data_IF_368343757725
#
_entry.id   IF_368343757725
#
_cell.length_a   1.000
_cell.length_b   1.000
_cell.length_c   1.000
_cell.angle_alpha   90.00
_cell.angle_beta   90.00
_cell.angle_gamma   90.00
#
_symmetry.space_group_name_H-M   'P 1'
#
loop_
_entity.id
_entity.type
_entity.pdbx_description
1 polymer ?
#
# COMPACT_ATOMS: atom_id res chain seq x y z
N UNK A 1 -5.24 38.30 68.87
CA UNK A 1 -5.56 36.43 68.68
C UNK A 1 -5.18 35.71 67.62
N UNK A 2 -4.26 35.22 67.89
CA UNK A 2 -3.53 34.49 66.51
C UNK A 2 -4.23 33.12 66.64
N UNK A 3 -4.52 32.85 65.38
CA UNK A 3 -5.10 31.97 64.52
C UNK A 3 -4.43 31.34 63.48
N UNK A 4 -3.22 30.58 63.84
CA UNK A 4 -2.40 29.66 63.29
C UNK A 4 -3.48 29.07 61.71
N UNK A 5 -3.03 29.21 60.43
CA UNK A 5 -3.42 28.47 59.66
C UNK A 5 -2.29 27.14 59.58
N UNK A 6 -3.13 25.94 59.75
CA UNK A 6 -2.19 24.72 59.52
C UNK A 6 -2.02 24.46 57.75
N UNK A 7 -1.19 24.65 57.21
CA UNK A 7 -0.49 24.67 56.06
C UNK A 7 -0.57 22.78 55.74
N UNK A 8 -1.69 22.21 55.16
CA UNK A 8 -2.40 21.20 54.73
C UNK A 8 -1.20 20.86 53.67
N UNK A 9 -0.37 19.92 53.85
CA UNK A 9 0.98 19.50 52.92
C UNK A 9 -0.07 18.24 52.18
N UNK A 10 -0.54 18.78 51.12
CA UNK A 10 -0.50 17.87 49.62
C UNK A 10 1.03 17.00 49.41
N UNK A 11 0.80 15.98 50.01
CA UNK A 11 1.70 14.14 49.44
C UNK A 11 0.96 14.48 48.45
N UNK A 12 1.40 15.02 46.78
CA UNK A 12 1.58 14.45 45.35
C UNK A 12 1.77 13.10 45.55
N UNK A 13 0.65 11.92 45.56
CA UNK A 13 1.29 11.06 45.25
C UNK A 13 1.77 10.74 43.79
N UNK A 14 3.06 10.68 43.63
CA UNK A 14 3.84 10.07 42.49
C UNK A 14 2.89 8.58 41.63
N UNK A 15 1.94 9.01 41.20
CA UNK A 15 1.68 7.71 40.58
C UNK A 15 2.95 7.28 39.76
N UNK A 16 3.55 6.88 39.80
CA UNK A 16 4.24 5.67 39.16
C UNK A 16 3.15 4.93 38.36
N UNK A 17 2.47 5.45 37.30
CA UNK A 17 1.73 5.02 36.63
C UNK A 17 1.58 3.64 35.68
N UNK A 18 1.43 2.63 36.72
CA UNK A 18 1.54 0.90 35.96
C UNK A 18 1.12 1.02 34.79
N UNK A 19 1.36 0.97 33.53
CA UNK A 19 0.90 0.33 32.24
C UNK A 19 -0.34 -0.85 32.57
N UNK A 20 -0.99 -0.17 31.82
CA UNK A 20 -2.54 -0.85 31.83
C UNK A 20 -1.79 -2.72 31.80
N UNK A 21 -2.67 -3.50 32.41
CA UNK A 21 -1.51 -5.05 32.42
C UNK A 21 -3.27 -5.48 31.17
N UNK A 22 -3.23 -5.21 30.17
CA UNK A 22 -4.29 -6.25 29.22
C UNK A 22 -3.26 -6.91 28.00
N UNK A 23 -3.15 -7.83 28.37
CA UNK A 23 -3.60 -8.89 26.95
C UNK A 23 -4.31 -9.15 25.92
N UNK A 24 -3.73 -9.05 24.82
CA UNK A 24 -4.43 -9.20 23.69
C UNK A 24 -5.60 -10.67 23.77
N UNK A 25 -6.97 -9.98 23.44
CA UNK A 25 -7.46 -9.21 23.09
C UNK A 25 -7.76 -7.94 23.29
N UNK A 26 -6.96 -6.39 23.38
CA UNK A 26 -7.28 -5.41 23.70
C UNK A 26 -8.45 -4.49 23.55
N UNK A 27 -9.45 -4.09 23.98
CA UNK A 27 -10.49 -2.99 23.74
C UNK A 27 -10.09 -2.00 24.02
N UNK A 28 -10.28 -1.24 22.76
CA UNK A 28 -9.72 0.30 22.43
C UNK A 28 -10.30 1.30 21.93
N UNK A 29 -10.56 2.39 21.87
CA UNK A 29 -10.79 3.47 20.99
C UNK A 29 -10.11 3.47 20.17
N UNK A 30 -10.74 3.50 18.84
CA UNK A 30 -9.94 4.05 17.36
C UNK A 30 -10.90 4.36 16.83
N UNK A 31 -10.42 5.71 15.10
CA UNK A 31 -11.26 6.56 14.95
C UNK A 31 -11.58 5.38 13.72
N UNK A 32 -12.77 5.40 13.29
CA UNK A 32 -13.18 4.14 12.37
C UNK A 32 -14.29 5.51 11.24
N UNK A 33 -14.42 4.99 10.07
CA UNK A 33 -14.84 5.69 9.13
C UNK A 33 -16.63 5.02 9.31
N UNK A 34 -17.20 5.90 9.62
CA UNK A 34 -18.88 5.75 9.96
C UNK A 34 -19.76 5.96 8.87
N UNK A 35 -20.90 5.35 8.60
CA UNK A 35 -21.92 5.24 7.52
C UNK A 35 -22.18 6.80 6.65
N UNK A 36 -21.73 7.92 7.37
CA UNK A 36 -21.89 9.02 6.57
C UNK A 36 -20.68 10.08 6.41
N UNK A 37 -19.63 9.30 6.52
CA UNK A 37 -18.42 9.46 5.78
C UNK A 37 -17.59 10.46 6.64
N UNK A 38 -17.60 10.61 8.12
CA UNK A 38 -16.69 11.21 8.85
C UNK A 38 -16.00 9.94 10.35
N UNK A 39 -15.04 10.22 10.08
CA UNK A 39 -13.93 9.07 11.49
C UNK A 39 -14.94 9.42 12.84
N UNK A 40 -15.33 8.43 13.33
CA UNK A 40 -15.99 8.40 15.17
C UNK A 40 -15.22 7.74 15.49
N UNK A 41 -15.18 7.68 16.67
CA UNK A 41 -14.62 6.88 18.18
C UNK A 41 -15.15 5.78 17.92
N UNK A 42 -14.71 4.38 17.86
CA UNK A 42 -15.63 3.41 17.92
C UNK A 42 -14.88 2.01 18.76
N UNK A 43 -15.93 1.75 19.57
CA UNK A 43 -14.65 0.13 20.18
C UNK A 43 -14.35 -0.74 19.31
N UNK A 44 -13.23 -1.04 19.23
CA UNK A 44 -12.78 -1.60 18.74
C UNK A 44 -12.06 -2.82 19.65
N UNK A 45 -11.12 -3.83 18.88
CA UNK A 45 -10.64 -4.77 19.53
C UNK A 45 -9.16 -4.62 18.75
N UNK A 46 -7.94 -4.63 19.20
CA UNK A 46 -6.36 -4.91 19.08
C UNK A 46 -6.15 -6.64 19.32
N UNK A 47 -5.89 -6.84 18.34
CA UNK A 47 -5.85 -8.78 18.17
C UNK A 47 -4.30 -9.07 18.57
N UNK A 48 -3.61 -8.20 17.85
CA UNK A 48 -2.02 -8.89 17.83
C UNK A 48 -0.95 -7.76 18.65
N UNK A 49 -1.89 -6.79 19.66
CA UNK A 49 -1.13 -6.26 20.50
C UNK A 49 -0.13 -6.88 21.50
N UNK A 50 0.66 -6.64 21.70
CA UNK A 50 1.78 -7.44 22.85
C UNK A 50 1.96 -6.44 23.91
N UNK A 51 1.97 -4.88 23.11
CA UNK A 51 2.17 -4.01 24.32
C UNK A 51 1.64 -2.77 23.83
N UNK A 52 0.29 -2.33 24.63
CA UNK A 52 -0.80 -1.24 24.36
C UNK A 52 -0.14 -0.04 24.39
N UNK A 53 1.40 0.16 25.39
CA UNK A 53 1.55 1.81 25.80
C UNK A 53 2.45 2.38 24.76
N UNK A 54 3.69 0.58 24.24
CA UNK A 54 4.10 1.11 23.30
C UNK A 54 3.75 0.75 22.10
N UNK A 55 2.25 0.24 21.59
CA UNK A 55 1.78 -0.20 20.35
C UNK A 55 2.58 -1.11 19.42
N UNK A 56 3.47 -1.70 20.45
CA UNK A 56 3.85 -3.17 19.42
C UNK A 56 3.22 -4.71 19.74
N UNK A 57 3.39 -5.26 19.26
CA UNK A 57 2.70 -6.63 18.87
C UNK A 57 2.93 -7.47 17.42
N UNK A 58 2.48 -8.44 16.98
CA UNK A 58 2.72 -9.21 15.55
C UNK A 58 2.99 -8.61 14.81
N UNK A 59 1.79 -7.73 14.08
CA UNK A 59 1.44 -6.52 12.97
C UNK A 59 2.45 -5.82 13.09
N UNK A 60 2.66 -4.94 14.12
CA UNK A 60 3.80 -3.86 13.73
C UNK A 60 4.11 -3.32 14.59
N UNK A 61 5.30 -2.42 14.84
CA UNK A 61 6.15 -2.34 15.85
C UNK A 61 6.06 -0.67 15.82
N UNK A 62 5.58 0.14 16.60
CA UNK A 62 5.74 1.60 16.47
C UNK A 62 6.73 2.49 17.12
N UNK A 63 7.61 3.48 16.23
CA UNK A 63 8.96 3.84 16.60
C UNK A 63 8.37 5.51 16.45
N UNK A 64 8.45 6.48 17.62
CA UNK A 64 8.33 7.57 17.20
C UNK A 64 9.59 8.54 16.78
N UNK A 65 9.53 9.82 16.00
CA UNK A 65 10.88 10.70 15.60
C UNK A 65 11.97 9.92 15.23
N UNK A 66 12.12 9.29 14.57
CA UNK A 66 13.36 8.76 13.47
C UNK A 66 13.56 9.96 12.69
N UNK A 67 14.78 9.87 12.13
CA UNK A 67 15.29 10.86 11.24
C UNK A 67 15.64 9.92 9.76
N UNK A 68 15.28 10.04 8.96
CA UNK A 68 15.76 9.30 7.57
C UNK A 68 15.73 10.14 6.39
N UNK A 69 16.84 10.31 5.80
CA UNK A 69 17.22 10.96 4.91
C UNK A 69 18.25 10.03 3.64
N UNK A 70 17.40 10.61 2.45
CA UNK A 70 18.08 10.12 0.91
C UNK A 70 18.87 10.81 0.58
N UNK A 71 20.15 11.04 0.41
CA UNK A 71 20.86 12.27 -0.15
C UNK A 71 22.00 11.41 -1.00
N UNK A 72 21.75 11.54 -2.37
CA UNK A 72 22.55 10.67 -3.40
C UNK A 72 24.14 10.90 -3.19
N UNK A 73 24.46 12.06 -2.78
CA UNK A 73 25.46 12.42 -2.44
C UNK A 73 26.19 12.28 -0.73
N UNK A 74 25.34 11.38 -0.07
CA UNK A 74 25.43 10.91 1.17
C UNK A 74 27.18 9.63 1.25
N UNK A 75 28.11 10.23 1.82
CA UNK A 75 29.22 9.31 1.45
C UNK A 75 28.64 7.41 2.70
N UNK A 76 27.59 7.48 3.22
CA UNK A 76 27.28 6.33 4.01
C UNK A 76 26.30 5.42 2.78
N UNK A 77 26.04 6.05 2.14
CA UNK A 77 24.42 5.47 1.20
C UNK A 77 25.29 4.99 0.06
N UNK A 78 26.32 6.04 -0.33
CA UNK A 78 27.36 5.64 -1.74
C UNK A 78 28.57 4.01 -1.60
N UNK A 79 28.51 3.98 0.07
CA UNK A 79 29.60 3.06 0.32
C UNK A 79 28.37 1.40 1.14
N UNK A 80 27.40 1.65 0.91
CA UNK A 80 26.29 0.55 1.53
C UNK A 80 26.54 -0.45 0.51
N UNK A 81 27.48 -1.72 1.32
CA UNK A 81 27.26 -2.68 0.03
C UNK A 81 25.90 -3.67 -0.08
N UNK A 82 25.36 -3.88 1.46
CA UNK A 82 24.11 -4.68 1.66
C UNK A 82 22.95 -4.05 2.06
N UNK A 83 22.21 -4.49 1.76
CA UNK A 83 20.56 -3.93 2.30
C UNK A 83 20.46 -3.23 3.56
N UNK A 84 21.58 -3.99 4.84
CA UNK A 84 21.16 -3.65 6.03
C UNK A 84 21.90 -1.98 6.23
N UNK A 85 23.08 -2.12 5.43
CA UNK A 85 23.90 -0.82 5.45
C UNK A 85 23.31 0.23 4.71
N UNK A 86 22.56 0.02 4.19
CA UNK A 86 21.76 1.18 3.14
C UNK A 86 20.80 1.41 3.99
N UNK A 87 20.21 0.65 4.40
CA UNK A 87 18.86 1.01 5.42
C UNK A 87 19.38 1.84 7.22
N UNK A 88 20.25 1.31 7.59
CA UNK A 88 20.88 1.89 8.38
C UNK A 88 21.31 3.11 8.12
N UNK A 89 22.33 3.62 6.67
CA UNK A 89 22.46 4.77 5.99
C UNK A 89 21.66 5.88 6.17
N UNK A 90 20.47 5.61 5.69
CA UNK A 90 19.17 6.51 5.55
C UNK A 90 18.78 6.71 6.92
N UNK A 91 19.04 6.20 8.15
CA UNK A 91 18.71 6.54 9.38
C UNK A 91 19.36 6.98 10.29
N UNK A 92 19.53 8.32 9.97
CA UNK A 92 19.98 9.29 10.36
C UNK A 92 20.33 9.66 12.03
N UNK A 93 19.29 9.25 12.64
CA UNK A 93 18.58 9.20 13.87
C UNK A 93 17.44 8.46 14.06
N UNK A 94 17.61 7.19 14.92
CA UNK A 94 16.95 5.98 15.32
C UNK A 94 15.58 6.08 15.64
N UNK A 95 15.21 7.39 16.07
CA UNK A 95 13.97 7.60 17.02
C UNK A 95 13.82 7.23 18.65
N UNK A 96 12.47 6.70 19.14
CA UNK A 96 12.39 5.99 20.09
C UNK A 96 11.42 5.28 20.10
N UNK A 97 11.43 4.58 21.27
CA UNK A 97 9.88 4.01 21.59
C UNK A 97 8.91 4.79 21.75
N UNK A 98 7.61 4.54 21.06
CA UNK A 98 6.23 5.48 21.53
C UNK A 98 6.10 5.34 22.26
N UNK A 99 4.83 6.34 23.52
CA UNK A 99 4.51 5.69 24.46
C UNK A 99 2.89 6.34 24.42
N UNK A 100 1.82 5.86 24.38
CA UNK A 100 0.43 6.25 24.39
C UNK A 100 0.01 6.31 25.29
N UNK A 101 -1.11 7.20 25.23
CA UNK A 101 -1.50 7.51 27.05
C UNK A 101 -2.85 7.14 27.08
N UNK A 102 -3.80 6.49 27.80
CA UNK A 102 -5.46 6.01 27.52
C UNK A 102 -5.89 6.57 29.09
N UNK A 103 -7.19 6.80 28.71
CA UNK A 103 -7.90 6.71 30.57
C UNK A 103 -8.74 5.74 30.01
N UNK A 104 -8.98 4.90 31.00
CA UNK A 104 -9.62 3.59 31.45
C UNK A 104 -11.15 3.84 31.61
N UNK A 105 -11.74 3.50 31.27
CA UNK A 105 -13.38 3.90 30.82
C UNK A 105 -14.35 2.39 30.63
N UNK A 106 -15.10 1.84 31.43
CA UNK A 106 -15.70 0.51 31.14
C UNK A 106 -15.18 -0.62 30.76
N UNK A 107 -13.33 -0.68 30.92
CA UNK A 107 -12.73 -1.51 30.43
C UNK A 107 -12.12 -1.43 29.23
N UNK A 108 -12.61 -0.40 28.94
CA UNK A 108 -12.50 0.41 27.63
C UNK A 108 -11.12 1.24 27.05
N UNK A 109 -9.86 0.92 26.68
CA UNK A 109 -9.01 2.06 27.16
C UNK A 109 -9.63 3.21 25.86
N UNK A 110 -9.08 4.41 26.13
CA UNK A 110 -9.90 5.39 25.27
C UNK A 110 -8.24 6.46 25.44
N UNK A 111 -7.61 6.79 23.85
CA UNK A 111 -6.26 7.55 23.65
C UNK A 111 -7.12 8.69 24.43
N UNK A 112 -6.04 9.31 25.28
CA UNK A 112 -5.92 10.79 25.95
C UNK A 112 -6.01 11.85 24.70
N UNK A 113 -5.25 11.75 24.02
CA UNK A 113 -4.33 12.78 23.07
C UNK A 113 -4.82 12.48 21.52
N UNK A 114 -4.54 13.64 20.67
CA UNK A 114 -4.37 13.18 19.65
C UNK A 114 -3.35 12.62 18.48
N UNK A 115 -2.13 12.16 19.19
CA UNK A 115 -0.97 11.53 19.08
C UNK A 115 -1.16 9.71 19.34
N UNK A 116 -2.08 9.62 20.19
CA UNK A 116 -1.89 8.38 21.30
C UNK A 116 -3.58 7.90 19.86
N UNK A 117 -4.66 8.67 19.27
CA UNK A 117 -5.82 8.66 19.00
C UNK A 117 -4.80 8.24 16.98
N UNK A 118 -4.09 8.81 17.22
CA UNK A 118 -3.50 8.45 15.23
C UNK A 118 -2.44 7.10 15.60
N UNK A 119 -1.78 7.22 16.35
CA UNK A 119 -1.00 5.80 16.81
C UNK A 119 -1.93 4.57 16.92
N UNK A 120 -2.75 4.38 17.57
CA UNK A 120 -3.93 3.33 18.02
C UNK A 120 -4.59 3.12 16.86
N UNK A 121 -5.16 4.64 16.06
CA UNK A 121 -6.12 3.82 14.52
C UNK A 121 -4.95 3.16 13.94
N UNK A 122 -4.19 3.74 13.68
CA UNK A 122 -2.72 3.26 12.86
C UNK A 122 -2.81 1.58 12.51
N UNK A 123 -2.33 1.68 13.62
CA UNK A 123 -2.12 0.06 14.31
C UNK A 123 -2.99 -0.82 13.98
N UNK A 124 -4.62 -0.27 14.21
CA UNK A 124 -5.94 -1.15 14.39
C UNK A 124 -5.72 -1.14 12.21
N UNK A 125 -5.72 -0.13 12.20
CA UNK A 125 -5.40 -0.22 10.53
C UNK A 125 -4.83 -1.12 9.95
N UNK A 126 -3.48 -1.17 10.57
CA UNK A 126 -2.39 -2.35 10.25
C UNK A 126 -2.87 -3.70 10.39
N UNK A 127 -3.36 -3.40 11.16
CA UNK A 127 -4.39 -5.13 11.69
C UNK A 127 -5.52 -5.41 10.89
N UNK A 128 -5.88 -4.24 10.32
CA UNK A 128 -7.30 -4.99 9.47
C UNK A 128 -6.59 -4.98 8.15
N UNK A 129 -5.22 -4.28 7.57
CA UNK A 129 -4.97 -4.94 6.37
C UNK A 129 -3.93 -5.95 6.38
N UNK A 130 -3.52 -6.53 7.51
CA UNK A 130 -3.05 -7.93 7.89
C UNK A 130 -4.11 -9.10 7.47
N UNK A 131 -5.41 -8.76 8.57
CA UNK A 131 -6.36 -9.75 8.12
C UNK A 131 -7.02 -9.68 7.07
N UNK A 132 -7.31 -8.53 5.90
CA UNK A 132 -7.74 -8.96 4.73
C UNK A 132 -6.45 -9.64 3.77
N UNK A 133 -5.02 -9.15 4.25
CA UNK A 133 -4.27 -10.57 3.23
C UNK A 133 -4.35 -11.51 3.57
N UNK A 134 -4.23 -12.14 4.70
CA UNK A 134 -4.24 -13.19 5.70
C UNK A 134 -5.56 -13.83 5.06
N UNK A 135 -7.00 -13.67 5.34
CA UNK A 135 -8.22 -13.94 5.43
C UNK A 135 -8.82 -14.36 3.80
N UNK A 136 -8.46 -12.65 3.20
CA UNK A 136 -9.14 -13.10 1.69
C UNK A 136 -8.26 -13.54 0.87
N UNK A 137 -6.94 -13.10 0.97
CA UNK A 137 -5.79 -13.02 0.01
C UNK A 137 -5.21 -14.54 0.14
N UNK A 138 -5.47 -15.23 1.16
CA UNK A 138 -4.92 -16.61 1.56
C UNK A 138 -3.14 -16.28 1.82
N UNK A 139 -2.46 -15.34 2.30
CA UNK A 139 -1.38 -15.26 2.44
C UNK A 139 -0.74 -16.06 3.72
N UNK A 140 -0.29 -16.88 4.14
CA UNK A 140 0.42 -17.51 4.93
C UNK A 140 1.03 -16.82 6.41
N UNK A 141 0.68 -16.48 7.52
CA UNK A 141 0.97 -15.71 8.36
C UNK A 141 2.55 -16.12 8.50
N UNK A 142 3.36 -16.99 8.50
CA UNK A 142 4.49 -17.19 8.03
C UNK A 142 5.32 -15.84 7.30
N UNK A 143 4.46 -15.69 5.69
CA UNK A 143 4.89 -15.27 5.15
C UNK A 143 4.85 -13.50 4.98
N UNK A 144 4.51 -13.19 6.27
CA UNK A 144 4.30 -11.97 7.00
C UNK A 144 5.92 -11.46 7.67
N UNK A 145 6.77 -12.38 7.69
CA UNK A 145 7.83 -12.88 8.38
C UNK A 145 7.91 -11.95 9.91
N UNK A 146 7.93 -10.55 10.06
CA UNK A 146 8.32 -10.14 11.02
C UNK A 146 7.27 -8.92 11.56
N UNK A 147 7.33 -7.96 12.53
CA UNK A 147 6.10 -6.73 12.73
C UNK A 147 6.60 -5.82 11.61
N UNK A 148 6.04 -5.36 11.38
CA UNK A 148 6.98 -4.22 10.39
C UNK A 148 6.99 -2.84 11.23
N UNK A 149 8.22 -2.29 10.79
CA UNK A 149 8.51 -1.10 11.81
C UNK A 149 7.60 -0.35 10.99
N UNK A 150 7.47 0.63 12.43
CA UNK A 150 6.65 1.63 11.54
C UNK A 150 6.86 2.87 12.31
N UNK A 151 8.00 3.97 11.70
CA UNK A 151 8.23 4.90 12.31
C UNK A 151 6.68 6.15 12.21
N UNK A 152 6.25 6.89 13.51
CA UNK A 152 5.45 7.74 13.57
C UNK A 152 6.46 8.60 13.44
N UNK A 153 5.72 9.81 12.42
CA UNK A 153 6.03 11.10 12.61
C UNK A 153 7.86 11.32 12.68
N UNK A 154 8.19 10.55 11.45
CA UNK A 154 9.98 10.60 11.11
C UNK A 154 10.05 12.26 10.65
N UNK A 155 10.87 12.81 10.67
CA UNK A 155 11.87 13.38 9.84
C UNK A 155 11.86 12.58 8.84
N UNK A 156 11.35 12.81 7.26
CA UNK A 156 11.80 12.15 6.11
C UNK A 156 11.87 12.96 5.24
N UNK A 157 13.25 12.80 4.61
CA UNK A 157 13.62 14.32 3.43
C UNK A 157 14.40 13.17 2.18
N UNK A 158 14.15 13.42 1.24
CA UNK A 158 14.46 13.11 -0.25
C UNK A 158 15.39 14.18 -0.79
N UNK A 159 16.61 14.23 -0.49
CA UNK A 159 17.57 15.72 -0.44
C UNK A 159 17.31 16.09 -2.20
N UNK A 160 16.84 14.74 -3.02
CA UNK A 160 17.25 14.97 -4.69
C UNK A 160 16.02 15.43 -5.07
N UNK A 161 14.94 15.64 -4.19
CA UNK A 161 14.01 16.16 -4.56
C UNK A 161 13.65 17.44 -4.01
N UNK A 162 13.95 17.78 -2.60
CA UNK A 162 13.65 18.70 -1.76
C UNK A 162 14.75 18.34 -0.66
N UNK A 163 15.12 19.65 -0.13
CA UNK A 163 15.67 19.93 1.33
C UNK A 163 14.47 19.91 2.27
N UNK A 164 13.51 20.45 2.71
CA UNK A 164 12.27 19.85 3.55
C UNK A 164 11.79 18.73 3.56
N UNK A 165 11.50 18.80 5.20
CA UNK A 165 11.00 16.87 5.20
C UNK A 165 9.57 16.89 4.40
N UNK A 166 9.45 15.60 4.35
CA UNK A 166 7.94 15.52 3.69
C UNK A 166 6.95 15.10 4.70
N UNK A 167 5.64 15.64 4.31
CA UNK A 167 4.64 16.04 5.40
C UNK A 167 3.46 15.25 5.03
N UNK A 168 2.16 15.03 5.38
CA UNK A 168 0.78 14.90 5.01
C UNK A 168 0.83 13.89 3.84
N UNK A 169 1.66 12.50 4.39
CA UNK A 169 1.47 11.25 3.89
C UNK A 169 1.53 9.96 4.71
N UNK A 170 1.07 9.08 3.82
CA UNK A 170 1.78 7.57 4.69
C UNK A 170 2.63 7.11 3.68
N UNK A 171 3.50 6.12 3.79
CA UNK A 171 4.44 5.20 2.91
C UNK A 171 4.75 4.03 3.51
N UNK A 172 4.57 2.76 2.74
CA UNK A 172 5.23 1.70 2.52
C UNK A 172 7.12 2.14 1.87
N UNK A 173 8.34 2.25 2.46
CA UNK A 173 9.46 2.66 2.24
C UNK A 173 9.78 1.46 1.99
N UNK A 174 10.04 0.80 0.87
CA UNK A 174 10.84 -0.80 0.69
C UNK A 174 12.15 -0.78 1.14
N UNK A 175 13.43 -0.16 1.10
CA UNK A 175 14.77 0.27 0.97
C UNK A 175 14.56 0.13 2.30
N UNK A 176 13.81 -0.06 3.73
CA UNK A 176 13.91 0.12 4.90
C UNK A 176 12.68 -0.51 5.51
N UNK A 177 12.15 -1.58 4.37
CA UNK A 177 11.02 -2.45 5.11
C UNK A 177 10.16 -1.71 6.11
N UNK A 178 9.53 -0.33 6.11
CA UNK A 178 8.84 0.25 7.37
C UNK A 178 7.90 1.12 6.34
N UNK A 179 6.89 1.44 7.31
CA UNK A 179 5.80 2.28 7.10
C UNK A 179 6.37 3.07 7.77
N UNK A 180 6.08 4.27 6.78
CA UNK A 180 6.26 6.14 8.03
C UNK A 180 4.68 6.37 7.47
N UNK A 181 4.20 7.19 8.69
CA UNK A 181 3.84 8.05 9.42
C UNK A 181 4.09 8.90 9.35
N UNK A 182 3.80 10.13 8.11
CA UNK A 182 4.64 11.32 8.22
C UNK A 182 3.64 12.33 9.08
N UNK A 183 4.37 13.52 10.23
CA UNK A 183 3.94 14.53 10.57
C UNK A 183 2.78 15.46 9.50
N UNK A 184 1.64 15.80 10.00
CA UNK A 184 0.64 16.60 9.56
C UNK A 184 1.31 18.02 9.64
N UNK A 185 0.99 18.61 8.44
CA UNK A 185 1.16 20.07 7.96
C UNK A 185 -0.28 21.01 7.85
N UNK A 186 -0.86 20.22 7.18
CA UNK A 186 -2.43 20.71 7.09
C UNK A 186 -3.59 19.90 7.26
N UNK A 187 -4.15 19.66 8.39
CA UNK A 187 -5.00 18.98 8.44
C UNK A 187 -6.65 18.92 7.71
N UNK A 188 -6.22 18.29 6.40
CA UNK A 188 -7.11 18.84 5.32
C UNK A 188 -8.64 17.79 5.34
N UNK A 189 -8.36 17.10 6.38
CA UNK A 189 -9.82 16.28 7.06
C UNK A 189 -9.26 14.98 8.26
N UNK A 190 -9.05 14.19 7.48
CA UNK A 190 -8.50 12.53 8.30
C UNK A 190 -7.05 12.52 7.52
N UNK A 191 -6.08 12.35 8.28
CA UNK A 191 -4.81 12.19 8.17
C UNK A 191 -4.63 10.49 7.68
N UNK A 192 -4.03 10.92 6.28
CA UNK A 192 -3.93 9.45 5.70
C UNK A 192 -3.40 8.12 6.32
N UNK A 193 -2.91 8.08 7.51
CA UNK A 193 -2.82 6.93 8.31
C UNK A 193 -3.84 6.94 9.46
N UNK A 194 -4.81 7.46 9.78
CA UNK A 194 -6.31 7.00 9.87
C UNK A 194 -7.24 6.47 8.76
N UNK A 195 -6.61 6.38 7.58
CA UNK A 195 -7.28 5.67 6.44
C UNK A 195 -7.20 4.46 6.12
N UNK A 196 -8.30 3.48 6.83
CA UNK A 196 -8.41 2.42 6.27
C UNK A 196 -7.60 1.65 4.66
N UNK A 197 -8.33 2.39 3.73
CA UNK A 197 -8.27 2.34 2.56
C UNK A 197 -6.58 2.73 2.07
N UNK A 198 -6.12 3.94 2.70
CA UNK A 198 -4.99 4.37 2.15
C UNK A 198 -3.67 3.21 3.20
N UNK A 199 -4.07 3.00 4.10
CA UNK A 199 -3.03 1.94 5.00
C UNK A 199 -2.98 0.41 4.16
N UNK A 200 -4.27 0.04 3.85
CA UNK A 200 -4.18 -1.18 2.89
C UNK A 200 -3.46 -0.81 1.79
N UNK A 201 -3.56 0.17 0.89
CA UNK A 201 -2.28 0.56 -0.40
C UNK A 201 -1.40 0.25 0.08
N UNK A 202 -0.81 1.10 1.37
CA UNK A 202 0.78 0.65 1.50
C UNK A 202 1.03 -0.16 2.05
N UNK A 203 0.00 -1.04 2.28
CA UNK A 203 0.25 -2.75 2.98
C UNK A 203 0.39 -3.26 1.88
N UNK A 204 -0.13 -3.26 0.73
CA UNK A 204 0.01 -4.00 -0.33
C UNK A 204 1.30 -3.75 -0.80
N UNK A 205 1.92 -2.54 -0.84
CA UNK A 205 3.27 -2.74 -1.39
C UNK A 205 4.37 -3.34 -0.33
N UNK A 206 3.81 -3.48 0.70
CA UNK A 206 4.51 -4.60 1.56
C UNK A 206 4.28 -6.10 1.43
N UNK A 207 3.44 -6.47 0.50
CA UNK A 207 3.20 -7.71 0.05
C UNK A 207 3.41 -7.67 -1.29
N UNK A 208 3.96 -6.70 -2.15
CA UNK A 208 4.14 -6.76 -3.74
C UNK A 208 6.13 -6.80 -3.32
N UNK A 209 6.59 -5.75 -2.20
CA UNK A 209 7.76 -5.82 -2.05
C UNK A 209 7.95 -7.71 -1.69
N UNK A 210 7.55 -8.16 -0.26
CA UNK A 210 7.83 -9.48 -0.12
C UNK A 210 7.63 -10.82 -1.14
N UNK A 211 6.90 -10.26 -1.83
CA UNK A 211 6.26 -11.73 -2.94
C UNK A 211 7.01 -11.31 -4.42
N UNK A 212 6.69 -9.95 -4.55
CA UNK A 212 7.23 -9.86 -6.36
C UNK A 212 8.60 -9.40 -6.24
N UNK A 213 8.33 -8.58 -5.44
CA UNK A 213 10.54 -8.20 -5.38
C UNK A 213 11.62 -9.25 -3.95
N UNK A 214 10.65 -10.89 -4.12
CA UNK A 214 11.64 -11.40 -3.29
C UNK A 214 11.58 -10.80 -1.41
N UNK A 215 11.23 -9.71 -1.05
CA UNK A 215 12.05 -9.00 -0.16
C UNK A 215 12.68 -8.14 -0.22
N UNK A 216 14.03 -7.90 -1.79
CA UNK A 216 14.70 -7.02 -1.54
C UNK A 216 14.50 -5.54 -1.31
N UNK A 217 15.48 -4.92 -0.80
CA UNK A 217 15.47 -3.13 -0.06
C UNK A 217 15.57 -3.06 -2.17
N UNK A 218 16.39 -3.32 -2.63
CA UNK A 218 16.32 -3.22 -4.25
C UNK A 218 16.58 -3.97 -4.77
N UNK A 219 14.96 -4.14 -5.73
CA UNK A 219 14.57 -5.30 -6.69
C UNK A 219 15.36 -5.74 -7.76
N UNK A 220 16.35 -6.58 -7.74
CA UNK A 220 17.55 -6.76 -9.09
C UNK A 220 16.88 -6.17 -10.09
N UNK A 221 15.12 -6.55 -10.90
CA UNK A 221 14.99 -6.12 -11.66
C UNK A 221 14.72 -4.57 -12.38
N UNK A 222 14.26 -3.65 -11.24
CA UNK A 222 14.11 -2.51 -11.25
C UNK A 222 15.83 -2.00 -11.00
N UNK A 223 16.76 -2.26 -10.25
CA UNK A 223 18.13 -2.12 -10.38
C UNK A 223 18.74 -2.06 -11.71
N UNK A 224 18.83 -3.18 -12.45
CA UNK A 224 18.95 -3.71 -13.71
C UNK A 224 18.60 -2.49 -14.75
N UNK A 225 16.86 -2.47 -14.54
CA UNK A 225 16.39 -1.70 -16.21
C UNK A 225 17.24 -0.22 -15.51
N UNK A 226 16.92 0.49 -14.62
CA UNK A 226 17.04 1.88 -13.89
C UNK A 226 18.45 1.94 -15.08
N UNK A 227 19.64 1.05 -14.55
CA UNK A 227 20.95 1.00 -14.74
C UNK A 227 21.01 1.08 -16.09
N UNK A 228 20.33 0.90 -16.76
CA UNK A 228 20.47 0.58 -18.56
C UNK A 228 20.82 2.34 -19.10
N UNK A 229 20.26 3.39 -18.71
CA UNK A 229 20.32 4.46 -19.60
C UNK A 229 19.05 4.85 -20.23
N UNK A 230 18.24 5.70 -20.15
CA UNK A 230 16.95 5.72 -21.06
C UNK A 230 15.72 5.20 -20.96
N UNK A 231 14.64 5.23 -21.72
CA UNK A 231 13.54 4.38 -21.76
C UNK A 231 14.09 3.33 -20.85
N UNK A 232 12.99 2.97 -19.69
CA UNK A 232 12.41 1.91 -19.24
C UNK A 232 11.56 1.37 -19.16
N UNK A 233 11.29 1.18 -19.64
CA UNK A 233 9.42 0.31 -20.09
C UNK A 233 8.92 -1.23 -18.90
N UNK A 234 9.99 -1.70 -18.54
CA UNK A 234 9.90 -2.84 -18.10
C UNK A 234 9.27 -2.62 -16.31
N UNK A 235 10.03 -1.23 -15.99
CA UNK A 235 10.27 -0.57 -14.88
C UNK A 235 8.86 0.43 -14.41
N UNK A 236 8.23 0.77 -15.63
CA UNK A 236 7.49 1.73 -15.85
C UNK A 236 6.07 0.84 -15.74
N UNK A 237 6.16 -0.33 -16.45
CA UNK A 237 5.25 -1.40 -16.14
C UNK A 237 5.12 -1.88 -14.70
N UNK A 238 5.95 -2.54 -14.22
CA UNK A 238 5.95 -2.75 -12.83
C UNK A 238 5.57 -1.85 -11.67
N UNK A 239 5.82 -0.89 -12.01
CA UNK A 239 5.60 0.59 -10.91
C UNK A 239 4.26 0.54 -11.02
N UNK A 240 3.76 0.75 -12.47
CA UNK A 240 1.91 0.92 -12.40
C UNK A 240 1.22 -0.25 -12.07
N UNK A 241 1.83 -1.50 -11.98
CA UNK A 241 1.04 -3.00 -11.46
C UNK A 241 1.41 -2.69 -9.78
N UNK A 242 2.18 -2.36 -9.10
CA UNK A 242 2.52 -2.31 -7.96
C UNK A 242 1.56 -1.10 -7.15
N UNK A 243 1.50 0.22 -7.66
CA UNK A 243 0.20 1.28 -7.41
C UNK A 243 -1.13 0.43 -8.12
N UNK A 244 -1.24 -0.15 -9.11
CA UNK A 244 -2.90 -0.20 -9.29
C UNK A 244 -3.07 -1.70 -8.64
N UNK A 245 -2.61 -2.51 -8.36
CA UNK A 245 -2.69 -3.51 -7.10
C UNK A 245 -2.76 -3.24 -6.09
N UNK A 246 -2.17 -2.15 -5.46
CA UNK A 246 -2.48 -1.53 -3.95
C UNK A 246 -3.49 -0.64 -4.24
N UNK A 247 -4.38 -0.17 -5.61
CA UNK A 247 -5.52 0.86 -5.01
C UNK A 247 -6.88 -0.12 -5.18
N UNK A 248 -6.36 -1.80 -6.18
CA UNK A 248 -7.33 -2.83 -6.36
C UNK A 248 -7.77 -3.79 -4.56
N UNK A 249 -6.72 -3.51 -3.62
CA UNK A 249 -6.56 -4.51 -2.52
C UNK A 249 -7.36 -3.31 -1.38
N UNK A 250 -6.90 -2.11 -1.12
CA UNK A 250 -7.79 -0.78 -0.51
C UNK A 250 -9.11 -0.94 -0.74
N UNK A 251 -9.57 -1.10 -2.14
CA UNK A 251 -10.95 -1.00 -2.58
C UNK A 251 -11.05 -2.77 -1.68
N UNK A 252 -10.79 -3.93 -2.14
CA UNK A 252 -10.99 -5.35 -1.33
C UNK A 252 -11.11 -5.39 0.17
N UNK A 253 -10.20 -4.57 0.79
CA UNK A 253 -10.09 -4.38 2.23
C UNK A 253 -11.86 -3.36 2.83
N UNK A 254 -11.99 -2.26 1.93
CA UNK A 254 -12.97 -1.27 2.05
C UNK A 254 -14.20 -2.43 2.13
N UNK A 255 -14.47 -3.43 1.37
CA UNK A 255 -15.53 -4.57 1.83
C UNK A 255 -15.99 -5.45 2.49
N UNK A 256 -14.74 -5.06 3.76
CA UNK A 256 -14.81 -5.57 4.92
C UNK A 256 -14.93 -4.98 6.37
N UNK A 257 -15.62 -3.63 6.16
CA UNK A 257 -16.01 -2.43 6.70
C UNK A 257 -17.30 -3.08 6.79
N UNK A 258 -17.79 -2.14 7.67
CA UNK A 258 -19.16 -1.87 8.65
C UNK A 258 -20.47 -1.29 7.15
N UNK A 259 -19.25 -0.12 6.42
CA UNK A 259 -20.01 0.47 5.28
C UNK A 259 -19.83 0.13 4.03
N UNK A 260 -19.79 -1.10 4.22
CA UNK A 260 -19.26 -2.09 2.68
C UNK A 260 -18.31 -1.11 1.66
N UNK A 261 -17.88 -1.67 0.52
CA UNK A 261 -17.27 -1.70 -0.30
C UNK A 261 -17.18 0.23 -1.03
N UNK A 262 -15.78 0.59 -0.86
CA UNK A 262 -15.62 1.85 -0.57
C UNK A 262 -14.67 2.27 -2.65
N UNK A 263 -15.21 2.38 -3.81
CA UNK A 263 -14.02 3.03 -4.55
C UNK A 263 -13.80 4.02 -4.38
N UNK A 264 -14.05 5.09 -4.18
CA UNK A 264 -13.15 6.21 -3.38
C UNK A 264 -12.92 6.21 -1.92
N UNK A 265 -12.22 5.55 -1.88
CA UNK A 265 -11.47 4.92 -0.34
C UNK A 265 -10.62 6.41 0.69
N UNK A 266 -9.83 7.20 -0.89
CA UNK A 266 -9.48 7.97 -1.14
C UNK A 266 -10.25 9.73 -0.65
N UNK A 267 -11.39 9.42 -0.70
CA UNK A 267 -12.27 10.77 -0.55
C UNK A 267 -12.16 11.46 0.62
N UNK A 268 -12.27 10.38 1.89
CA UNK A 268 -11.78 11.14 3.22
C UNK A 268 -10.89 11.48 3.46
N UNK A 269 -10.07 11.59 2.79
CA UNK A 269 -8.73 12.07 3.27
C UNK A 269 -8.34 13.34 2.61
N UNK A 270 -8.66 13.24 0.91
CA UNK A 270 -8.25 14.88 0.17
C UNK A 270 -9.64 15.00 0.02
N UNK A 271 -9.53 16.42 -0.17
CA UNK A 271 -10.85 17.38 -0.70
C UNK A 271 -10.04 18.68 -1.10
N UNK A 272 -11.02 19.57 -1.04
CA UNK A 272 -10.34 21.20 -1.03
C UNK A 272 -10.13 21.45 -2.76
N UNK A 273 -9.83 22.29 -3.46
CA UNK A 273 -9.58 22.57 -4.76
C UNK A 273 -8.07 22.22 -5.27
N UNK A 274 -7.36 21.98 -3.99
CA UNK A 274 -5.61 21.39 -4.61
C UNK A 274 -5.67 19.78 -5.04
N UNK A 275 -6.51 19.20 -3.51
CA UNK A 275 -6.61 17.70 -3.61
C UNK A 275 -7.90 17.62 -4.24
N UNK A 276 -8.97 17.60 -4.61
CA UNK A 276 -9.99 17.02 -4.93
C UNK A 276 -10.79 16.49 -5.98
N UNK A 277 -9.43 16.72 -7.00
CA UNK A 277 -9.38 15.65 -8.08
C UNK A 277 -9.19 14.49 -7.86
N UNK A 278 -7.90 14.16 -6.71
CA UNK A 278 -7.52 12.90 -6.91
C UNK A 278 -8.37 11.63 -6.54
N UNK A 279 -9.37 12.02 -5.07
CA UNK A 279 -10.28 10.60 -5.49
C UNK A 279 -11.26 10.84 -6.80
N UNK A 280 -11.19 11.32 -7.70
CA UNK A 280 -12.15 11.10 -8.76
C UNK A 280 -11.19 10.44 -9.80
N UNK A 281 -9.99 10.59 -9.56
CA UNK A 281 -8.99 10.51 -10.67
C UNK A 281 -8.35 9.02 -10.43
N UNK A 282 -8.41 8.71 -8.78
CA UNK A 282 -7.98 7.26 -8.78
C UNK A 282 -9.26 6.44 -8.18
N UNK A 283 -10.80 6.97 -8.68
CA UNK A 283 -12.05 5.99 -8.75
C UNK A 283 -11.62 5.05 -9.65
N UNK A 284 -12.39 3.53 -8.42
CA UNK A 284 -12.41 2.53 -9.39
C UNK A 284 -13.70 1.94 -10.27
N UNK A 285 -14.79 2.80 -9.89
CA UNK A 285 -16.12 2.69 -10.20
C UNK A 285 -16.29 3.00 -11.80
N UNK A 286 -14.95 4.06 -12.49
CA UNK A 286 -15.05 4.59 -13.76
C UNK A 286 -15.54 3.69 -14.64
N UNK A 287 -15.81 3.17 -15.39
CA UNK A 287 -15.40 2.62 -16.81
C UNK A 287 -15.09 3.19 -17.70
N UNK A 288 -14.97 4.47 -18.02
CA UNK A 288 -14.95 5.29 -19.22
C UNK A 288 -13.10 5.42 -19.11
N UNK A 289 -12.27 4.71 -18.48
CA UNK A 289 -11.08 5.13 -17.97
C UNK A 289 -10.48 4.34 -19.03
N UNK A 290 -9.25 4.92 -20.01
CA UNK A 290 -9.11 4.61 -20.78
C UNK A 290 -7.34 5.16 -21.41
N UNK A 291 -6.47 3.95 -21.58
CA UNK A 291 -5.41 4.24 -22.15
C UNK A 291 -5.30 5.12 -23.24
N UNK A 292 -4.45 6.51 -23.34
CA UNK A 292 -4.37 7.24 -24.37
C UNK A 292 -3.38 7.17 -24.66
N UNK A 293 -3.04 7.26 -25.96
CA UNK A 293 -1.93 6.93 -26.83
C UNK A 293 -0.26 7.85 -26.24
N UNK A 294 -0.46 8.90 -25.17
CA UNK A 294 0.65 9.84 -24.69
C UNK A 294 0.89 8.73 -23.76
N UNK A 295 -0.03 8.60 -22.91
CA UNK A 295 0.50 7.31 -21.71
C UNK A 295 0.87 6.31 -22.31
N UNK A 296 0.51 5.57 -23.32
CA UNK A 296 1.13 4.34 -23.97
C UNK A 296 2.59 4.39 -24.15
N UNK A 297 2.83 5.03 -25.04
CA UNK A 297 3.86 6.35 -25.18
C UNK A 297 4.83 6.55 -24.28
N UNK A 298 4.38 7.17 -22.76
CA UNK A 298 5.14 7.39 -22.00
C UNK A 298 5.61 6.21 -21.29
N UNK A 299 4.80 5.32 -21.51
CA UNK A 299 4.93 3.96 -20.86
C UNK A 299 6.67 3.03 -21.01
N UNK A 300 6.67 3.36 -22.43
CA UNK A 300 7.77 2.91 -23.74
C UNK A 300 9.14 3.93 -23.41
N UNK A 301 8.80 5.02 -23.76
CA UNK A 301 9.93 6.21 -24.07
C UNK A 301 10.55 6.73 -22.69
N UNK A 302 9.96 6.89 -21.83
CA UNK A 302 10.49 7.37 -20.68
C UNK A 302 11.33 6.82 -19.38
N UNK A 303 12.16 7.57 -19.38
CA UNK A 303 12.85 6.91 -17.75
C UNK A 303 12.26 6.89 -17.00
N UNK A 304 12.67 5.99 -15.77
CA UNK A 304 11.81 5.57 -14.42
C UNK A 304 11.57 7.30 -14.02
N UNK A 305 12.42 8.45 -13.62
CA UNK A 305 12.28 9.32 -13.48
C UNK A 305 11.28 10.09 -14.21
N UNK A 306 11.13 10.25 -15.48
CA UNK A 306 10.13 10.57 -16.50
C UNK A 306 8.81 10.72 -16.39
N UNK A 307 9.14 8.90 -15.98
CA UNK A 307 7.78 8.58 -15.91
C UNK A 307 7.22 8.47 -14.77
N UNK A 308 7.71 8.86 -13.29
CA UNK A 308 7.00 9.30 -12.88
C UNK A 308 5.70 10.15 -11.89
N UNK A 309 4.65 9.69 -11.03
CA UNK A 309 3.36 10.27 -11.63
C UNK A 309 2.52 9.98 -12.23
N UNK A 310 3.31 9.22 -13.28
CA UNK A 310 2.24 8.17 -14.20
C UNK A 310 1.92 6.90 -14.16
N UNK A 311 2.88 6.48 -13.25
CA UNK A 311 2.07 4.62 -12.62
C UNK A 311 1.01 4.84 -11.29
N UNK A 312 0.32 6.27 -11.43
CA UNK A 312 -0.39 5.92 -10.55
C UNK A 312 -1.76 5.96 -12.08
N UNK A 313 -1.52 6.66 -13.21
CA UNK A 313 -2.56 6.61 -14.20
C UNK A 313 -2.86 5.05 -14.68
N UNK A 314 -1.61 5.03 -15.02
CA UNK A 314 -1.39 3.34 -15.68
C UNK A 314 -2.37 2.17 -14.61
N UNK A 315 -1.64 2.19 -13.17
CA UNK A 315 -2.24 1.74 -12.05
C UNK A 315 -4.00 1.63 -11.85
N UNK A 316 -3.90 2.73 -11.69
CA UNK A 316 -5.63 3.20 -11.75
C UNK A 316 -6.61 2.78 -12.85
N UNK A 317 -6.05 2.63 -14.22
CA UNK A 317 -6.29 1.95 -15.81
C UNK A 317 -6.67 0.28 -15.13
N UNK A 318 -5.34 -0.01 -14.05
CA UNK A 318 -5.48 -1.72 -14.43
C UNK A 318 -6.57 -2.15 -13.06
N UNK A 319 -6.24 -1.36 -12.29
CA UNK A 319 -7.37 -1.47 -10.77
C UNK A 319 -9.05 -1.74 -11.40
N UNK A 320 -9.13 -0.39 -12.47
CA UNK A 320 -10.21 -0.31 -12.44
C UNK A 320 -10.76 -1.51 -13.72
N UNK A 321 -10.18 -2.03 -14.00
CA UNK A 321 -9.99 -3.22 -15.53
C UNK A 321 -10.81 -4.27 -14.49
N UNK A 322 -9.64 -4.52 -13.84
CA UNK A 322 -9.90 -5.62 -13.19
C UNK A 322 -11.13 -5.75 -11.72
N UNK A 323 -11.53 -4.59 -11.28
CA UNK A 323 -12.69 -3.80 -10.53
C UNK A 323 -14.12 -4.54 -11.61
N UNK A 324 -14.06 -3.71 -12.94
CA UNK A 324 -15.29 -4.13 -13.63
C UNK A 324 -15.44 -5.41 -13.86
N UNK A 325 -14.05 -6.40 -14.35
CA UNK A 325 -14.41 -7.91 -14.23
C UNK A 325 -14.68 -8.68 -12.95
N UNK A 326 -14.31 -8.31 -11.72
CA UNK A 326 -14.69 -8.82 -10.34
C UNK A 326 -15.86 -8.76 -9.92
N UNK A 327 -16.44 -7.50 -10.13
CA UNK A 327 -17.79 -7.18 -10.25
C UNK A 327 -18.87 -7.58 -11.42
N UNK A 328 -18.53 -7.39 -12.57
CA UNK A 328 -19.29 -8.14 -13.54
C UNK A 328 -19.75 -9.66 -13.43
N UNK A 329 -18.65 -10.47 -12.75
CA UNK A 329 -18.83 -11.88 -12.59
C UNK A 329 -19.39 -11.91 -10.82
N UNK A 330 -19.04 -11.07 -10.09
CA UNK A 330 -19.76 -11.16 -8.63
C UNK A 330 -18.58 -12.17 -8.22
N UNK A 331 -17.12 -12.43 -8.63
CA UNK A 331 -15.68 -13.01 -8.65
C UNK A 331 -15.00 -12.57 -7.76
N UNK A 332 -14.70 -10.90 -7.06
CA UNK A 332 -13.90 -9.95 -6.72
C UNK A 332 -12.94 -11.23 -5.99
N UNK A 333 -13.39 -12.12 -4.75
CA UNK A 333 -12.69 -12.16 -4.14
C UNK A 333 -11.51 -13.13 -4.58
N UNK A 334 -12.37 -14.48 -5.11
CA UNK A 334 -11.58 -15.00 -6.04
C UNK A 334 -10.33 -14.10 -7.28
N UNK A 335 -10.70 -13.25 -8.03
CA UNK A 335 -9.45 -12.47 -8.57
C UNK A 335 -8.61 -11.96 -7.76
N UNK A 336 -8.91 -11.29 -6.56
CA UNK A 336 -7.94 -10.76 -5.34
C UNK A 336 -7.40 -11.66 -5.04
N UNK A 337 -7.64 -12.60 -4.74
CA UNK A 337 -6.72 -14.19 -4.29
C UNK A 337 -5.56 -14.54 -5.76
N UNK A 338 -6.23 -15.00 -6.93
CA UNK A 338 -5.61 -14.89 -8.17
C UNK A 338 -4.33 -14.37 -8.33
N UNK A 339 -4.67 -12.92 -8.29
CA UNK A 339 -3.67 -12.07 -8.15
C UNK A 339 -2.44 -12.16 -7.22
N UNK A 340 -3.10 -12.59 -6.21
CA UNK A 340 -1.73 -12.47 -5.11
C UNK A 340 -1.16 -13.44 -5.20
N UNK A 341 -1.56 -15.28 -5.70
CA UNK A 341 -1.01 -16.01 -6.25
C UNK A 341 0.20 -15.76 -7.14
N UNK A 342 -0.77 -15.02 -8.38
CA UNK A 342 0.55 -14.74 -9.91
C UNK A 342 1.42 -13.55 -9.22
N UNK A 343 1.97 -13.22 -7.80
CA UNK A 343 2.55 -12.66 -7.72
C UNK A 343 4.04 -13.08 -7.34
N UNK A 344 4.52 -14.37 -7.21
CA UNK A 344 5.59 -15.32 -6.81
C UNK A 344 5.64 -16.58 -6.95
N UNK A 345 4.31 -17.05 -7.25
CA UNK A 345 4.71 -18.79 -8.21
C UNK A 345 5.37 -18.78 -9.19
N UNK A 346 6.23 -19.70 -9.11
CA UNK A 346 7.84 -19.97 -9.25
C UNK A 346 7.24 -21.61 -10.74
N UNK A 347 6.10 -21.94 -10.80
CA UNK A 347 5.48 -22.56 -11.93
C UNK A 347 5.49 -22.26 -12.74
N UNK A 348 6.69 -22.94 -13.91
CA UNK A 348 6.65 -22.78 -15.32
C UNK A 348 5.78 -22.60 -16.19
N UNK A 349 4.56 -23.34 -15.87
CA UNK A 349 3.05 -23.14 -16.25
C UNK A 349 2.40 -21.84 -16.18
N UNK A 350 2.66 -21.75 -15.09
CA UNK A 350 2.09 -20.49 -14.34
C UNK A 350 3.14 -19.46 -13.59
N UNK A 351 3.89 -18.73 -14.55
CA UNK A 351 5.00 -17.98 -13.70
C UNK A 351 4.34 -16.39 -13.72
N UNK A 352 4.87 -16.29 -11.84
CA UNK A 352 4.41 -15.59 -11.23
C UNK A 352 5.07 -13.82 -11.73
N UNK A 353 4.69 -12.60 -11.30
CA UNK A 353 5.54 -11.46 -11.52
C UNK A 353 6.75 -11.41 -11.06
N UNK A 354 7.10 -12.09 -10.02
CA UNK A 354 9.05 -12.38 -9.96
C UNK A 354 9.91 -13.09 -10.65
N UNK A 355 9.04 -14.21 -10.85
CA UNK A 355 9.80 -14.98 -11.94
C UNK A 355 9.61 -14.42 -13.25
N UNK A 356 8.75 -13.36 -13.97
CA UNK A 356 9.05 -13.02 -15.40
C UNK A 356 9.38 -11.88 -15.02
N UNK A 357 9.71 -11.17 -14.16
CA UNK A 357 10.72 -10.29 -13.71
C UNK A 357 12.18 -10.29 -13.84
N UNK A 358 12.12 -11.73 -13.42
CA UNK A 358 13.97 -12.37 -13.51
C UNK A 358 13.88 -12.60 -14.63
N UNK A 359 12.85 -13.48 -15.65
CA UNK A 359 13.47 -14.19 -17.04
C UNK A 359 13.84 -12.95 -17.69
N UNK A 360 13.02 -12.13 -17.71
CA UNK A 360 13.40 -10.59 -18.43
C UNK A 360 14.52 -9.60 -17.74
N UNK A 361 14.91 -9.49 -17.06
CA UNK A 361 15.94 -8.81 -15.87
C UNK A 361 17.15 -8.61 -17.17
N UNK A 362 17.84 -9.03 -17.78
CA UNK A 362 18.66 -8.34 -19.24
C UNK A 362 17.86 -7.50 -19.95
N UNK A 363 16.51 -7.78 -20.41
CA UNK A 363 16.05 -6.92 -21.78
C UNK A 363 14.58 -6.54 -21.26
N UNK A 364 14.33 -5.33 -20.57
CA UNK A 364 13.21 -4.77 -20.31
C UNK A 364 12.24 -4.68 -21.21
N UNK A 365 12.44 -4.45 -22.68
CA UNK A 365 11.56 -4.31 -23.38
C UNK A 365 11.00 -5.68 -23.86
N UNK A 366 11.04 -6.87 -23.35
CA UNK A 366 10.19 -8.31 -23.22
C UNK A 366 9.74 -8.06 -22.16
N UNK A 367 9.46 -7.01 -21.04
CA UNK A 367 8.41 -7.31 -19.95
C UNK A 367 7.50 -5.90 -20.46
N UNK A 368 6.21 -6.31 -21.54
CA UNK A 368 5.24 -5.76 -21.79
C UNK A 368 4.02 -5.75 -20.92
N UNK A 369 2.83 -5.43 -21.40
CA UNK A 369 1.78 -4.73 -20.55
C UNK A 369 1.20 -6.76 -20.68
N UNK A 370 0.68 -7.10 -21.55
CA UNK A 370 1.06 -8.57 -21.61
C UNK A 370 1.22 -9.47 -20.91
N UNK A 371 2.96 -9.58 -21.19
CA UNK A 371 3.39 -10.55 -20.00
C UNK A 371 3.22 -10.16 -18.43
N UNK A 372 2.79 -8.99 -18.10
CA UNK A 372 2.81 -8.36 -16.65
C UNK A 372 1.23 -9.32 -16.37
N UNK A 373 0.50 -8.30 -17.38
CA UNK A 373 -0.86 -9.28 -16.99
C UNK A 373 -0.77 -10.64 -17.36
N UNK A 374 -0.25 -11.58 -17.89
CA UNK A 374 0.14 -12.93 -17.98
C UNK A 374 -0.13 -13.07 -16.41
N UNK A 375 0.92 -12.83 -15.43
CA UNK A 375 0.86 -13.30 -14.38
C UNK A 375 -0.50 -13.13 -13.30
N UNK A 376 -1.66 -12.45 -13.94
CA UNK A 376 -2.63 -13.14 -12.83
C UNK A 376 -3.74 -13.49 -14.03
N UNK A 377 -4.00 -13.33 -15.34
CA UNK A 377 -4.55 -14.14 -16.19
C UNK A 377 -4.29 -15.58 -16.00
N UNK A 378 -2.97 -16.16 -15.70
CA UNK A 378 -2.66 -17.44 -16.13
C UNK A 378 -3.52 -17.92 -14.62
N UNK A 379 -3.29 -17.69 -13.30
CA UNK A 379 -3.92 -18.27 -11.99
C UNK A 379 -5.41 -17.86 -11.90
N UNK A 380 -6.48 -17.35 -12.96
CA UNK A 380 -7.83 -17.89 -12.73
C UNK A 380 -8.50 -18.85 -13.50
N UNK A 381 -9.07 -19.84 -12.75
CA UNK A 381 -9.24 -20.57 -13.47
C UNK A 381 -10.86 -21.20 -13.42
N UNK A 382 -11.30 -20.20 -13.22
CA UNK A 382 -12.84 -19.49 -13.37
C UNK A 382 -12.73 -19.60 -15.34
N UNK A 383 -13.42 -19.60 -15.94
CA UNK A 383 -13.58 -19.21 -16.90
C UNK A 383 -14.38 -18.06 -17.10
N UNK A 384 -15.14 -17.49 -16.72
CA UNK A 384 -16.04 -16.58 -16.64
C UNK A 384 -15.48 -15.47 -16.08
N UNK A 385 -14.74 -15.36 -15.05
CA UNK A 385 -13.88 -14.62 -14.73
C UNK A 385 -12.74 -13.81 -15.57
N UNK A 386 -12.17 -15.49 -16.29
CA UNK A 386 -10.77 -15.23 -16.99
C UNK A 386 -11.23 -14.33 -18.15
N UNK A 387 -12.59 -14.65 -18.37
CA UNK A 387 -12.70 -14.26 -19.78
C UNK A 387 -12.71 -12.66 -19.45
N UNK A 388 -13.89 -12.01 -18.66
CA UNK A 388 -14.00 -11.06 -18.18
C UNK A 388 -12.74 -9.95 -17.84
N UNK A 389 -11.95 -10.58 -17.04
CA UNK A 389 -10.71 -9.71 -16.78
C UNK A 389 -9.69 -9.82 -18.40
N UNK A 390 -9.53 -10.85 -19.24
CA UNK A 390 -9.23 -10.67 -20.49
C UNK A 390 -9.72 -9.46 -21.43
N UNK A 391 -11.15 -9.33 -21.19
CA UNK A 391 -11.49 -8.42 -21.94
C UNK A 391 -11.50 -7.25 -21.31
N UNK A 392 -11.53 -6.89 -20.12
CA UNK A 392 -11.18 -5.35 -19.67
C UNK A 392 -9.60 -5.25 -19.61
N UNK A 393 -8.83 -6.25 -19.64
CA UNK A 393 -7.38 -5.82 -19.63
C UNK A 393 -7.21 -5.21 -21.19
N UNK A 394 -7.95 -6.18 -21.98
CA UNK A 394 -7.52 -5.90 -23.68
C UNK A 394 -8.01 -4.55 -23.58
N UNK A 395 -9.26 -3.83 -23.30
CA UNK A 395 -10.07 -2.69 -23.64
C UNK A 395 -9.54 -1.62 -22.73
N UNK A 396 -9.34 -1.19 -21.41
CA UNK A 396 -8.42 -0.20 -20.75
C UNK A 396 -7.00 -0.15 -20.93
N UNK A 397 -6.40 -1.16 -21.32
CA UNK A 397 -4.69 -0.68 -21.09
C UNK A 397 -4.30 -1.49 -22.58
N UNK A 398 -5.12 -1.21 -23.63
CA UNK A 398 -5.03 -1.45 -25.32
C UNK A 398 -3.85 -2.42 -25.44
N UNK A 399 -4.27 -3.70 -25.21
CA UNK A 399 -3.25 -4.62 -24.45
C UNK A 399 -4.16 -5.63 -26.30
N UNK A 400 -3.00 -5.55 -27.62
CA UNK A 400 -3.41 -6.36 -28.62
C UNK A 400 -3.69 -7.78 -28.20
N UNK A 401 -5.20 -7.77 -29.24
CA UNK A 401 -5.87 -9.73 -28.61
C UNK A 401 -4.83 -10.52 -29.24
N UNK A 402 -4.07 -10.54 -30.03
CA UNK A 402 -2.90 -11.67 -30.41
C UNK A 402 -1.59 -11.76 -29.28
N UNK A 403 -1.60 -10.69 -28.80
CA UNK A 403 -0.59 -11.35 -27.09
C UNK A 403 -1.25 -12.31 -26.34
N UNK A 404 -2.53 -12.13 -26.06
CA UNK A 404 -3.16 -12.94 -25.14
C UNK A 404 -4.09 -13.87 -25.54
N UNK A 405 -4.87 -13.94 -26.80
CA UNK A 405 -5.63 -15.30 -27.29
C UNK A 405 -4.83 -15.91 -28.84
N UNK A 406 -5.20 -17.07 -28.28
CA UNK A 406 -4.38 -18.07 -29.89
C UNK A 406 -2.42 -17.90 -29.34
N UNK A 407 -2.20 -17.59 -27.97
CA UNK A 407 -0.91 -17.88 -28.06
C UNK A 407 -0.58 -18.94 -27.72
N UNK A 408 0.64 -20.00 -28.41
CA UNK A 408 0.94 -20.68 -28.39
C UNK A 408 1.85 -21.47 -26.87
N UNK A 409 2.03 -20.89 -25.78
CA UNK A 409 2.36 -21.52 -24.72
C UNK A 409 2.48 -20.20 -23.33
N UNK A 410 1.56 -20.38 -22.57
CA UNK A 410 0.31 -20.79 -22.61
C UNK A 410 -0.49 -19.59 -23.19
N UNK A 411 -1.68 -20.75 -23.87
CA UNK A 411 -2.93 -19.96 -23.75
C UNK A 411 -3.59 -18.80 -23.14
N UNK A 412 -3.67 -17.47 -22.93
CA UNK A 412 -3.78 -17.02 -22.07
C UNK A 412 -5.73 -16.61 -21.27
N UNK A 413 -5.99 -16.34 -22.70
CA UNK A 413 -7.27 -16.11 -23.01
C UNK A 413 -7.75 -17.02 -23.49
N UNK A 414 -9.32 -17.00 -23.28
CA UNK A 414 -10.70 -18.27 -23.68
C UNK A 414 -10.62 -17.31 -25.78
N UNK A 415 -10.66 -17.97 -26.68
CA UNK A 415 -10.79 -17.67 -27.77
C UNK A 415 -12.15 -16.86 -28.09
N UNK A 416 -13.28 -16.64 -27.18
CA UNK A 416 -14.27 -15.62 -26.82
C UNK A 416 -13.77 -14.48 -26.68
N UNK A 417 -12.94 -14.32 -25.67
CA UNK A 417 -12.37 -12.87 -25.63
C UNK A 417 -12.39 -11.86 -26.55
N UNK A 418 -12.38 -10.82 -27.11
CA UNK A 418 -12.52 -10.09 -27.93
C UNK A 418 -11.94 -8.87 -27.53
N UNK A 419 -11.91 -8.32 -26.33
CA UNK A 419 -11.84 -7.04 -25.76
C UNK A 419 -13.01 -6.42 -25.15
N UNK A 420 -13.33 -5.57 -24.61
CA UNK A 420 -14.15 -4.23 -24.57
C UNK A 420 -14.27 -3.79 -25.51
N UNK A 421 -15.05 -2.95 -25.02
CA UNK A 421 -15.98 -2.14 -26.36
C UNK A 421 -16.12 -0.68 -25.74
N UNK A 422 -15.07 -0.04 -24.59
CA UNK A 422 -15.55 0.80 -23.95
C UNK A 422 -14.39 2.06 -23.88
N UNK A 423 -13.16 1.10 -24.51
CA UNK A 423 -12.35 2.22 -25.08
C UNK A 423 -12.37 2.44 -26.28
N UNK A 424 -11.98 3.77 -26.83
CA UNK A 424 -11.40 3.76 -28.39
C UNK A 424 -10.05 3.14 -28.72
N UNK A 425 -10.06 2.53 -29.68
CA UNK A 425 -8.66 1.62 -30.56
C UNK A 425 -7.75 2.45 -30.49
N UNK A 426 -6.72 2.33 -30.04
CA UNK A 426 -5.59 3.11 -30.37
C UNK A 426 -4.88 2.56 -31.78
N UNK A 427 -4.46 3.48 -32.59
CA UNK A 427 -3.51 2.79 -33.94
C UNK A 427 -3.09 2.25 -33.34
N UNK A 428 -2.47 1.11 -34.55
CA UNK A 428 -1.76 0.10 -34.28
C UNK A 428 -0.56 0.46 -34.49
N UNK A 429 0.30 0.18 -33.88
CA UNK A 429 1.72 0.89 -34.19
C UNK A 429 2.73 -0.05 -35.54
#
# INVERSE_FOLDING_TARGET
MLRTVIATTAVLGLAAGCAPDTSAPVKIRALVLSSNGQYVPEEVELKTVADVVGLSGSVADLHGGARIVYDSNDQDLATATTPEAFANALLKGEGRDVTASYISQDDVLWPADFHTWNMVTTYYNLERAFDYFHDVTNIPTADFKKPVKTYYFPDFTITDVSRDSLKDNALYFSAMESFLVLPFDELQRAPLAINAGVITHEYSHRIFNLKVYAGQAFPAALTAWASTGGPSPGANILKAFDEGLADLHAYGATCRSKNGCDTRFLSSSFEGPEYGSIPADRDLAKTDRCMDASLRDSIRNNSLSEFSGKEYRVGTLLASALYQAGEATGQRDILLRSIVTGYSDTSTATPGLLQLTQQYTSDQTNFTLAVASSAIISHITDLRLKEAVCNELMDHLQIPRDLLVGTTNPNLCPASAAGGTTCPRLSAD
#
